data_IF_211327806797
#
_entry.id   IF_211327806797
#
_cell.length_a   1.000
_cell.length_b   1.000
_cell.length_c   1.000
_cell.angle_alpha   90.00
_cell.angle_beta   90.00
_cell.angle_gamma   90.00
#
_symmetry.space_group_name_H-M   'P 1'
#
loop_
_entity.id
_entity.type
_entity.pdbx_description
1 polymer ?
#
# COMPACT_ATOMS: atom_id res chain seq x y z
N UNK A 1 -3.46 11.36 10.30
CA UNK A 1 -3.13 11.95 11.64
C UNK A 1 -2.29 12.41 12.25
N UNK A 2 -2.15 13.29 13.09
CA UNK A 2 -1.26 13.64 13.67
C UNK A 2 -0.93 12.89 15.25
N UNK A 3 0.24 11.99 14.94
CA UNK A 3 0.83 11.60 16.08
C UNK A 3 0.48 12.49 17.59
N UNK A 4 0.30 11.06 18.64
CA UNK A 4 0.59 11.66 20.07
C UNK A 4 1.75 12.31 20.50
N UNK A 5 1.61 13.36 20.97
CA UNK A 5 2.52 14.24 21.52
C UNK A 5 3.91 13.72 22.78
N UNK A 6 3.51 12.03 22.94
CA UNK A 6 4.20 11.76 23.73
C UNK A 6 4.48 10.01 23.40
N UNK A 7 4.50 9.95 22.06
CA UNK A 7 4.89 8.75 20.88
C UNK A 7 6.11 7.70 21.12
N UNK A 8 7.34 9.12 21.29
CA UNK A 8 8.26 8.56 21.56
C UNK A 8 8.27 7.76 23.07
N UNK A 9 7.96 8.30 24.12
CA UNK A 9 7.73 7.53 25.59
C UNK A 9 7.12 6.50 25.45
N UNK A 10 5.91 6.01 24.75
CA UNK A 10 4.67 4.86 24.78
C UNK A 10 5.91 3.87 23.96
N UNK A 11 6.50 4.29 22.72
CA UNK A 11 7.01 3.05 21.82
C UNK A 11 8.48 2.89 22.32
N UNK A 12 9.14 3.53 22.98
CA UNK A 12 10.11 3.13 23.51
C UNK A 12 9.81 2.72 24.84
N UNK A 13 8.60 2.74 25.79
CA UNK A 13 8.37 2.16 26.71
C UNK A 13 7.76 0.35 26.21
N UNK A 14 7.12 0.79 24.91
CA UNK A 14 6.48 -0.38 24.18
C UNK A 14 7.77 -1.41 24.16
N UNK A 15 8.51 -1.14 22.99
CA UNK A 15 9.79 -1.91 22.56
C UNK A 15 10.51 -2.55 23.57
N UNK A 16 10.45 -1.59 25.00
CA UNK A 16 11.52 -2.34 26.44
C UNK A 16 10.68 -3.58 26.59
N UNK A 17 9.47 -3.43 26.74
CA UNK A 17 8.26 -4.81 27.29
C UNK A 17 8.49 -5.55 25.91
N UNK A 18 8.84 -5.54 25.03
CA UNK A 18 8.75 -6.77 23.83
C UNK A 18 10.53 -7.31 24.02
N UNK A 19 11.34 -6.69 24.13
CA UNK A 19 12.68 -7.18 24.18
C UNK A 19 12.32 -8.23 26.17
N UNK A 20 11.65 -7.34 26.83
CA UNK A 20 11.91 -8.37 27.98
C UNK A 20 11.19 -9.55 28.16
N UNK A 21 9.65 -9.65 27.14
CA UNK A 21 9.37 -10.30 27.20
C UNK A 21 10.06 -11.82 26.25
N UNK A 22 10.37 -10.90 25.28
CA UNK A 22 11.30 -11.96 24.33
C UNK A 22 12.04 -12.97 24.90
N UNK A 23 13.19 -12.67 25.33
CA UNK A 23 14.25 -12.77 26.17
C UNK A 23 13.69 -13.59 27.43
N UNK A 24 12.93 -13.65 28.27
CA UNK A 24 12.44 -14.32 29.07
C UNK A 24 11.12 -15.10 29.18
N UNK A 25 10.64 -15.67 27.83
CA UNK A 25 9.19 -16.29 27.45
C UNK A 25 9.79 -17.34 26.68
N UNK A 26 10.93 -17.65 26.70
CA UNK A 26 11.31 -18.79 25.84
C UNK A 26 11.24 -18.59 24.68
N UNK A 27 11.36 -17.21 23.97
CA UNK A 27 10.87 -17.49 22.57
C UNK A 27 12.25 -17.57 21.83
N UNK A 28 12.22 -18.07 20.22
CA UNK A 28 13.43 -18.67 19.85
C UNK A 28 13.97 -17.29 18.70
N UNK A 29 13.23 -16.18 18.46
CA UNK A 29 13.18 -14.81 18.34
C UNK A 29 12.00 -13.69 18.28
N UNK A 30 12.76 -11.95 18.52
CA UNK A 30 11.71 -11.45 18.17
C UNK A 30 11.50 -10.80 16.87
N UNK A 31 10.11 -10.68 16.49
CA UNK A 31 10.20 -10.07 15.12
C UNK A 31 9.31 -8.82 15.37
N UNK A 32 10.28 -7.67 15.01
CA UNK A 32 9.86 -6.22 14.98
C UNK A 32 9.26 -5.74 13.96
N UNK A 33 8.26 -4.63 14.32
CA UNK A 33 7.65 -3.82 13.12
C UNK A 33 7.46 -2.90 12.89
N UNK A 34 8.01 -1.98 11.69
CA UNK A 34 8.65 -0.20 11.91
C UNK A 34 9.13 0.17 13.22
N UNK A 35 8.76 1.62 13.18
CA UNK A 35 10.29 2.42 14.42
C UNK A 35 9.15 1.81 15.45
N UNK A 36 7.74 1.96 15.61
CA UNK A 36 7.24 1.28 16.93
C UNK A 36 7.66 0.11 18.10
N UNK A 37 8.05 -0.80 17.23
CA UNK A 37 8.67 -1.72 17.84
C UNK A 37 10.19 -1.80 17.69
N UNK A 38 11.26 -0.77 16.75
CA UNK A 38 12.80 -0.96 16.85
C UNK A 38 13.41 -0.61 17.81
N UNK A 39 13.15 0.10 18.77
CA UNK A 39 14.22 0.56 19.65
C UNK A 39 13.76 -0.88 21.04
N UNK A 40 13.10 -2.00 20.60
CA UNK A 40 13.83 -3.46 21.26
C UNK A 40 15.11 -4.25 21.12
N UNK A 41 15.28 -3.67 19.35
CA UNK A 41 16.23 -4.26 19.16
C UNK A 41 17.57 -3.66 20.24
N UNK A 42 17.35 -3.12 20.62
CA UNK A 42 18.90 -1.98 21.37
C UNK A 42 18.76 -3.14 22.59
N UNK A 43 18.19 -3.93 23.26
CA UNK A 43 17.94 -4.91 24.46
C UNK A 43 18.65 -5.93 23.78
N UNK A 44 17.34 -6.45 22.46
CA UNK A 44 17.53 -8.04 22.43
C UNK A 44 18.91 -8.32 21.66
N UNK A 45 19.22 -7.61 20.70
CA UNK A 45 20.21 -7.79 19.71
C UNK A 45 21.80 -8.60 20.60
N UNK A 46 22.61 -9.88 20.24
CA UNK A 46 22.94 -10.43 20.90
C UNK A 46 22.21 -11.49 21.92
N UNK A 47 21.23 -11.27 22.49
CA UNK A 47 20.10 -12.36 23.53
C UNK A 47 19.49 -13.29 22.65
N UNK A 48 18.86 -12.56 21.56
CA UNK A 48 17.67 -13.33 21.07
C UNK A 48 17.79 -12.80 19.36
N UNK A 49 17.67 -13.49 18.44
CA UNK A 49 17.43 -13.25 17.50
C UNK A 49 16.83 -12.08 17.07
N UNK A 50 16.85 -11.26 16.03
CA UNK A 50 15.52 -9.85 15.49
C UNK A 50 15.52 -10.16 13.90
N UNK A 51 14.03 -10.16 13.58
CA UNK A 51 14.03 -9.86 12.40
C UNK A 51 12.82 -8.39 12.56
N UNK A 52 13.22 -7.63 11.62
CA UNK A 52 12.36 -6.29 11.46
C UNK A 52 11.65 -6.44 10.32
N UNK A 53 10.38 -5.84 10.09
CA UNK A 53 9.79 -5.83 8.99
C UNK A 53 9.56 -4.20 8.72
N UNK A 54 10.06 -3.53 7.86
CA UNK A 54 10.03 -1.93 7.08
C UNK A 54 8.47 -1.87 6.44
N UNK A 55 7.57 -1.74 6.64
CA UNK A 55 6.99 -1.27 6.04
C UNK A 55 6.38 0.48 4.98
N UNK A 56 7.41 1.12 6.04
CA UNK A 56 7.33 2.43 5.16
C UNK A 56 8.89 2.97 5.53
N UNK A 57 9.53 3.28 4.96
CA UNK A 57 10.88 4.18 5.42
C UNK A 57 10.93 5.42 5.63
N UNK A 58 9.55 5.82 5.01
CA UNK A 58 9.29 8.00 5.51
C UNK A 58 9.03 8.25 7.25
N UNK A 59 8.59 6.60 7.62
CA UNK A 59 8.32 6.82 9.39
C UNK A 59 9.55 6.27 10.10
N UNK A 60 10.57 7.04 10.37
CA UNK A 60 11.59 6.55 11.23
C UNK A 60 11.16 6.41 12.49
N UNK A 61 10.52 7.44 13.56
CA UNK A 61 10.32 7.06 14.76
C UNK A 61 11.57 8.65 15.35
N UNK A 62 11.79 9.51 14.43
CA UNK A 62 13.00 10.32 15.13
C UNK A 62 12.40 11.32 15.92
N UNK A 63 13.78 10.86 17.24
CA UNK A 63 13.04 11.64 18.50
C UNK A 63 14.34 12.58 19.13
N UNK A 64 14.35 13.14 20.30
CA UNK A 64 15.62 13.75 20.70
C UNK A 64 16.58 12.78 21.43
N UNK A 65 17.67 13.70 21.38
CA UNK A 65 19.26 12.70 21.53
C UNK A 65 19.02 12.03 23.01
N UNK A 66 18.08 13.17 23.81
CA UNK A 66 18.08 12.56 25.07
C UNK A 66 17.31 11.04 25.78
N UNK A 67 16.51 10.45 24.69
CA UNK A 67 16.59 9.07 24.16
C UNK A 67 17.69 8.23 24.56
N UNK A 68 18.22 8.61 23.68
CA UNK A 68 19.56 7.32 23.89
C UNK A 68 19.64 6.76 24.99
N UNK A 69 20.36 7.96 26.13
CA UNK A 69 20.30 7.50 27.65
C UNK A 69 19.58 6.48 28.10
N UNK A 70 18.17 6.36 27.37
CA UNK A 70 17.22 5.02 27.71
C UNK A 70 16.92 3.75 26.98
N UNK A 71 17.93 3.81 26.13
CA UNK A 71 17.94 2.55 25.46
C UNK A 71 18.55 1.21 25.60
N UNK A 72 19.13 0.10 25.65
CA UNK A 72 19.88 -0.89 25.99
C UNK A 72 21.18 -0.72 25.52
N UNK A 73 22.07 -1.25 26.16
CA UNK A 73 23.55 -1.79 25.52
C UNK A 73 24.25 -1.06 23.95
N UNK A 74 23.49 -1.36 23.25
CA UNK A 74 23.71 -1.15 21.71
C UNK A 74 23.07 0.28 21.65
N UNK A 75 22.51 1.00 22.48
CA UNK A 75 21.77 2.74 22.39
C UNK A 75 22.62 3.13 21.11
N UNK A 76 24.36 3.08 20.82
CA UNK A 76 25.10 4.21 19.75
C UNK A 76 24.61 3.93 19.11
N UNK A 77 23.94 2.30 18.30
CA UNK A 77 23.12 2.28 16.67
C UNK A 77 22.20 3.22 16.44
N UNK A 78 21.77 3.57 17.42
CA UNK A 78 20.15 4.88 17.19
C UNK A 78 20.65 6.07 16.82
N UNK A 79 21.84 6.35 17.31
CA UNK A 79 22.72 7.61 17.20
C UNK A 79 22.54 7.67 15.42
N UNK A 80 21.78 8.91 14.60
CA UNK A 80 21.57 9.69 13.46
C UNK A 80 21.51 11.07 13.28
N UNK A 81 22.66 11.43 12.62
CA UNK A 81 22.39 13.32 12.46
C UNK A 81 22.06 13.84 13.86
N UNK A 82 22.46 13.36 14.55
CA UNK A 82 22.35 14.33 16.38
C UNK A 82 21.14 14.21 16.75
N UNK A 83 20.12 13.09 16.34
CA UNK A 83 19.01 12.50 16.51
C UNK A 83 19.00 10.97 17.06
N UNK A 84 18.22 10.65 18.16
CA UNK A 84 17.56 9.28 17.94
C UNK A 84 16.75 9.11 17.05
N UNK A 85 17.26 7.71 16.07
CA UNK A 85 16.55 7.01 15.20
C UNK A 85 16.19 5.87 15.30
N UNK A 86 15.41 5.22 15.70
CA UNK A 86 14.45 3.81 16.62
C UNK A 86 14.92 2.90 14.92
N UNK A 87 14.52 3.45 13.87
CA UNK A 87 14.55 2.40 12.34
C UNK A 87 15.60 2.61 12.17
N UNK A 88 16.72 3.38 12.50
CA UNK A 88 17.74 3.10 11.78
C UNK A 88 19.00 2.50 12.53
N UNK A 89 18.78 2.35 14.00
CA UNK A 89 19.85 1.74 14.81
C UNK A 89 18.78 0.01 14.76
N UNK A 90 17.50 -0.16 14.63
CA UNK A 90 17.25 -1.62 14.49
C UNK A 90 17.61 -2.13 12.89
N UNK A 91 17.57 -1.31 11.50
CA UNK A 91 17.97 -1.82 10.96
C UNK A 91 19.57 -2.51 10.99
N UNK A 92 20.29 -1.17 11.64
CA UNK A 92 21.87 -1.79 11.52
C UNK A 92 21.83 -3.11 12.76
N UNK A 93 20.69 -3.49 13.67
CA UNK A 93 21.09 -4.59 14.91
C UNK A 93 20.08 -6.24 14.32
N UNK A 94 19.23 -5.39 13.29
CA UNK A 94 18.42 -6.49 13.05
C UNK A 94 19.08 -8.16 12.15
N UNK A 95 18.77 -8.74 12.74
CA UNK A 95 19.47 -10.43 11.81
C UNK A 95 19.08 -10.18 10.21
N UNK A 96 17.97 -9.86 10.57
CA UNK A 96 16.99 -10.42 9.08
C UNK A 96 16.18 -8.89 9.08
N UNK A 97 16.59 -8.29 7.85
CA UNK A 97 15.46 -6.84 7.56
C UNK A 97 14.40 -7.42 6.63
N UNK A 98 12.98 -7.66 6.48
CA UNK A 98 12.47 -7.45 5.75
C UNK A 98 11.49 -6.09 5.52
N UNK A 99 11.54 -6.34 4.05
CA UNK A 99 10.41 -5.12 3.41
C UNK A 99 9.52 -5.53 2.13
N UNK A 100 8.42 -5.02 2.25
CA UNK A 100 7.30 -5.25 2.12
C UNK A 100 6.80 -5.23 0.61
N UNK A 101 7.80 -5.38 -0.61
CA UNK A 101 8.18 -6.11 -1.84
C UNK A 101 9.36 -6.63 -2.06
N UNK A 102 9.41 -7.21 -3.26
CA UNK A 102 10.70 -7.63 -3.84
C UNK A 102 11.20 -6.20 -4.71
N UNK A 103 10.69 -5.43 -5.52
CA UNK A 103 11.01 -4.28 -5.80
C UNK A 103 11.39 -3.06 -5.26
N UNK A 104 10.30 -2.83 -3.67
CA UNK A 104 10.62 -1.81 -3.01
C UNK A 104 11.80 -2.03 -2.05
N UNK A 105 12.29 -3.50 -2.23
CA UNK A 105 14.01 -3.71 -1.92
C UNK A 105 14.92 -3.13 -2.46
N UNK A 106 14.62 -3.52 -3.50
CA UNK A 106 15.75 -2.31 -4.68
C UNK A 106 15.46 -0.98 -4.87
N UNK A 107 14.37 -0.42 -4.33
CA UNK A 107 14.44 0.79 -4.28
C UNK A 107 15.22 1.26 -3.25
N UNK A 108 14.73 0.97 -2.13
CA UNK A 108 15.66 1.18 -0.48
C UNK A 108 16.90 0.82 -0.81
N UNK A 109 17.54 0.43 -1.57
CA UNK A 109 19.14 0.26 -1.79
C UNK A 109 19.67 1.70 -2.41
N UNK A 110 18.81 2.67 -3.15
CA UNK A 110 18.86 4.00 -3.82
C UNK A 110 19.04 5.19 -3.13
N UNK A 111 19.80 5.86 -3.04
CA UNK A 111 19.87 6.84 -2.39
C UNK A 111 18.76 8.01 -2.40
N UNK A 112 18.23 7.85 -3.69
CA UNK A 112 16.86 8.78 -3.81
C UNK A 112 15.47 8.48 -3.09
N UNK A 113 15.77 6.71 -3.00
CA UNK A 113 14.61 6.29 -2.22
C UNK A 113 14.70 5.50 -1.08
N UNK A 114 16.28 5.58 -0.48
CA UNK A 114 16.45 5.09 1.05
C UNK A 114 15.87 5.66 1.92
N UNK A 115 15.47 7.05 1.81
CA UNK A 115 15.25 7.68 3.00
C UNK A 115 16.19 8.43 3.83
N UNK A 116 17.63 8.02 3.00
CA UNK A 116 18.79 8.17 4.08
C UNK A 116 19.14 7.06 5.12
N UNK A 117 18.61 5.79 4.84
CA UNK A 117 19.03 4.32 5.44
C UNK A 117 19.24 3.75 4.43
N UNK A 118 19.82 3.74 3.12
CA UNK A 118 20.54 3.59 1.96
C UNK A 118 21.52 2.02 2.28
N UNK A 119 22.26 2.93 2.97
CA UNK A 119 23.93 2.78 3.21
C UNK A 119 23.53 1.59 4.25
N UNK A 120 22.63 1.64 5.46
CA UNK A 120 22.16 0.55 5.96
C UNK A 120 21.37 -0.89 5.81
N UNK A 121 20.67 -0.46 4.72
CA UNK A 121 20.10 -1.37 3.74
C UNK A 121 20.93 -1.99 3.01
N UNK A 122 21.99 -1.56 2.51
CA UNK A 122 23.06 -2.13 1.67
C UNK A 122 23.92 -3.22 2.50
N UNK A 123 24.69 -2.42 3.05
CA UNK A 123 25.22 -3.26 4.60
C UNK A 123 24.51 -4.60 4.93
N UNK A 124 22.93 -5.11 4.95
CA UNK A 124 22.46 -6.29 5.11
C UNK A 124 22.47 -7.55 4.13
N UNK A 125 22.95 -6.72 3.34
CA UNK A 125 23.13 -8.12 2.58
C UNK A 125 22.05 -9.03 1.66
N UNK A 126 22.23 -10.17 1.85
CA UNK A 126 21.25 -11.38 1.96
C UNK A 126 20.51 -11.17 2.84
N UNK A 127 20.70 -10.78 3.76
CA UNK A 127 19.82 -10.68 5.40
C UNK A 127 18.57 -9.15 5.28
N UNK A 128 18.72 -8.57 4.07
CA UNK A 128 17.48 -7.67 3.39
C UNK A 128 16.95 -8.67 2.15
N UNK A 129 15.27 -8.94 2.41
CA UNK A 129 14.64 -9.22 1.88
C UNK A 129 13.40 -8.29 1.70
N UNK A 130 13.02 -8.86 0.31
CA UNK A 130 11.61 -8.45 0.03
C UNK A 130 10.60 -9.75 -0.44
N UNK A 131 9.15 -9.13 0.67
CA UNK A 131 8.40 -10.19 1.01
C UNK A 131 7.18 -9.36 1.04
N UNK A 132 6.22 -9.63 -0.77
CA UNK A 132 5.07 -9.39 -0.32
C UNK A 132 4.43 -9.45 0.80
N UNK A 133 2.93 -8.50 1.42
CA UNK A 133 1.85 -8.73 2.09
C UNK A 133 0.75 -9.18 1.61
N UNK A 134 0.15 -10.05 1.89
CA UNK A 134 -1.27 -10.71 1.74
C UNK A 134 -2.39 -9.91 2.22
N UNK A 135 -3.44 -10.03 1.56
CA UNK A 135 -4.45 -9.41 1.92
C UNK A 135 -5.52 -10.62 3.13
N UNK A 136 -6.66 -10.29 3.71
CA UNK A 136 -7.35 -11.15 4.28
C UNK A 136 -8.19 -11.45 3.39
N UNK A 137 -8.22 -13.02 2.91
CA UNK A 137 -9.18 -13.31 1.61
C UNK A 137 -10.51 -13.56 1.91
N UNK A 138 -10.60 -13.66 3.15
CA UNK A 138 -12.13 -13.85 4.04
C UNK A 138 -13.26 -12.22 3.72
N UNK A 139 -12.20 -11.57 4.46
CA UNK A 139 -12.64 -10.25 4.33
C UNK A 139 -13.09 -9.53 3.10
N UNK A 140 -11.95 -9.55 2.33
CA UNK A 140 -12.40 -9.07 0.85
C UNK A 140 -12.68 -10.37 -0.28
N UNK A 141 -13.83 -11.09 0.04
CA UNK A 141 -14.16 -11.70 -0.94
C UNK A 141 -15.96 -11.40 -1.42
N UNK A 142 -16.17 -11.40 -2.51
CA UNK A 142 -17.25 -10.44 -3.33
C UNK A 142 -18.18 -11.75 -3.03
N UNK A 143 -18.09 -13.21 -3.07
CA UNK A 143 -19.36 -13.95 -2.89
C UNK A 143 -19.39 -14.02 -1.54
N UNK A 144 -19.03 -13.15 -0.68
CA UNK A 144 -19.37 -13.43 1.05
C UNK A 144 -19.42 -11.96 1.89
N UNK A 145 -19.11 -11.03 1.05
CA UNK A 145 -18.77 -9.56 1.32
C UNK A 145 -20.28 -8.85 2.10
N UNK A 146 -20.64 -8.88 3.02
CA UNK A 146 -21.89 -8.50 4.36
C UNK A 146 -21.87 -6.48 3.26
N UNK A 147 -21.43 -5.93 2.89
CA UNK A 147 -21.14 -4.37 2.17
C UNK A 147 -21.82 -4.49 1.19
N UNK A 148 -21.90 -5.34 0.13
CA UNK A 148 -22.46 -5.30 -1.04
C UNK A 148 -24.08 -5.92 -1.47
N UNK A 149 -24.58 -5.20 -1.88
CA UNK A 149 -25.93 -5.15 -2.31
C UNK A 149 -26.28 -6.86 -2.96
N UNK A 150 -24.86 -7.15 -3.05
CA UNK A 150 -25.74 -8.56 -3.94
C UNK A 150 -24.15 -9.50 -4.26
N UNK A 151 -23.96 -10.77 -3.74
CA UNK A 151 -22.61 -11.19 -3.82
C UNK A 151 -22.43 -11.44 -5.04
N UNK A 152 -20.82 -11.46 -5.60
CA UNK A 152 -20.85 -12.11 -7.39
C UNK A 152 -19.58 -12.99 -6.87
N UNK A 153 -19.18 -13.47 -7.89
CA UNK A 153 -17.71 -14.28 -8.44
C UNK A 153 -17.27 -14.50 -10.02
N UNK A 154 -16.00 -15.33 -10.16
CA UNK A 154 -15.56 -14.31 -11.45
C UNK A 154 -15.89 -15.08 -12.37
N UNK A 155 -17.18 -16.23 -11.99
CA UNK A 155 -17.87 -16.95 -13.24
C UNK A 155 -19.30 -16.68 -13.10
N UNK A 156 -19.29 -15.46 -12.31
CA UNK A 156 -20.92 -14.84 -12.13
C UNK A 156 -20.82 -13.00 -11.83
N UNK A 157 -20.52 -11.93 -13.04
CA UNK A 157 -20.05 -10.75 -12.23
C UNK A 157 -21.31 -10.28 -12.35
N UNK A 158 -23.01 -10.93 -12.13
CA UNK A 158 -24.36 -10.17 -12.52
C UNK A 158 -23.97 -9.03 -11.12
N UNK A 159 -23.81 -9.71 -10.07
CA UNK A 159 -23.22 -9.11 -8.43
C UNK A 159 -22.56 -7.48 -9.01
N UNK A 160 -21.31 -7.76 -9.50
CA UNK A 160 -20.66 -6.62 -9.82
C UNK A 160 -21.24 -5.40 -10.12
N UNK A 161 -22.48 -5.60 -11.12
CA UNK A 161 -23.41 -4.22 -11.64
C UNK A 161 -24.05 -4.03 -10.41
N UNK A 162 -24.82 -4.45 -9.69
CA UNK A 162 -25.33 -4.18 -8.78
C UNK A 162 -24.59 -3.10 -8.05
N UNK A 163 -23.82 -3.77 -7.58
CA UNK A 163 -22.81 -2.88 -6.84
C UNK A 163 -22.08 -1.41 -7.81
N UNK A 164 -22.04 -1.51 -8.76
CA UNK A 164 -21.98 -0.43 -9.33
C UNK A 164 -23.05 0.72 -9.34
N UNK A 165 -24.29 -0.06 -9.43
CA UNK A 165 -25.25 0.91 -9.39
C UNK A 165 -25.07 1.41 -8.21
N UNK A 166 -25.31 0.85 -6.94
CA UNK A 166 -25.20 1.72 -5.54
C UNK A 166 -24.01 2.08 -5.17
N UNK A 167 -22.98 2.39 -6.45
CA UNK A 167 -22.20 3.08 -6.18
C UNK A 167 -22.11 4.11 -6.36
N UNK A 168 -22.64 4.30 -7.75
CA UNK A 168 -22.80 5.50 -8.36
C UNK A 168 -24.02 5.79 -8.03
N UNK A 169 -25.40 5.84 -7.36
CA UNK A 169 -26.13 6.51 -6.81
C UNK A 169 -25.84 6.82 -5.17
N UNK A 170 -24.98 5.67 -4.55
CA UNK A 170 -24.35 6.64 -3.34
C UNK A 170 -23.61 7.92 -3.31
N UNK A 171 -22.55 7.93 -4.22
CA UNK A 171 -21.77 8.72 -4.45
C UNK A 171 -21.92 10.46 -5.10
N UNK A 172 -23.06 10.42 -5.86
CA UNK A 172 -23.98 11.15 -6.78
C UNK A 172 -24.13 11.05 -7.87
N UNK A 173 -23.07 10.11 -9.16
CA UNK A 173 -22.78 10.54 -9.56
C UNK A 173 -24.01 10.31 -10.86
N UNK A 174 -24.25 10.73 -11.76
CA UNK A 174 -25.26 10.74 -12.97
C UNK A 174 -24.58 9.15 -13.53
N UNK A 175 -25.80 8.56 -14.03
CA UNK A 175 -25.91 7.05 -15.06
C UNK A 175 -25.32 7.39 -16.18
N UNK A 176 -24.09 6.62 -16.52
CA UNK A 176 -23.10 6.48 -17.49
C UNK A 176 -22.62 5.18 -17.72
N UNK A 177 -21.80 5.16 -19.13
CA UNK A 177 -21.90 3.99 -20.05
C UNK A 177 -20.64 3.88 -20.45
N UNK A 178 -19.30 4.37 -20.06
CA UNK A 178 -18.50 4.58 -19.85
C UNK A 178 -17.85 3.74 -18.73
N UNK A 179 -16.30 3.45 -18.71
CA UNK A 179 -15.72 3.06 -17.57
C UNK A 179 -15.84 3.84 -15.95
N UNK A 180 -16.19 3.20 -15.11
CA UNK A 180 -16.24 4.05 -13.56
C UNK A 180 -14.62 3.94 -13.19
N UNK A 181 -14.07 4.60 -12.68
CA UNK A 181 -12.57 4.30 -12.43
C UNK A 181 -13.07 4.86 -10.58
N UNK A 182 -12.21 4.29 -9.72
CA UNK A 182 -12.32 4.48 -8.27
C UNK A 182 -11.00 4.75 -7.65
N UNK A 183 -10.70 5.63 -6.68
CA UNK A 183 -9.49 5.49 -5.64
C UNK A 183 -10.19 5.58 -4.14
N UNK A 184 -9.56 4.72 -3.37
CA UNK A 184 -9.37 4.89 -2.02
C UNK A 184 -8.04 4.93 -1.14
N UNK A 185 -7.94 5.98 -0.62
CA UNK A 185 -6.26 6.04 -0.32
C UNK A 185 -6.88 7.49 1.09
N UNK A 186 -5.26 7.26 1.59
CA UNK A 186 -5.31 8.37 2.10
C UNK A 186 -4.31 9.43 1.38
N UNK A 187 -5.22 11.10 1.58
CA UNK A 187 -5.01 12.47 0.77
C UNK A 187 -3.11 12.56 1.69
N UNK A 188 -2.42 12.37 1.05
CA UNK A 188 -1.00 12.40 1.19
C UNK A 188 -0.37 12.60 -0.27
N UNK A 189 1.22 13.64 -0.13
CA UNK A 189 2.19 13.66 -1.68
C UNK A 189 2.29 12.21 -1.87
N UNK A 190 2.52 11.13 -1.17
CA UNK A 190 3.55 9.81 -1.22
C UNK A 190 1.93 9.18 -2.26
N UNK A 191 0.62 9.24 -2.23
CA UNK A 191 -0.50 9.00 -2.98
C UNK A 191 -0.60 9.26 -4.13
N UNK A 192 -0.22 10.62 -4.66
CA UNK A 192 -0.09 11.83 -6.04
C UNK A 192 -1.45 11.73 -6.47
N UNK A 193 -2.32 11.71 -5.54
CA UNK A 193 -3.72 12.32 -5.96
C UNK A 193 -4.08 13.22 -6.67
N UNK A 194 -3.04 14.50 -6.44
CA UNK A 194 -2.60 15.69 -7.11
C UNK A 194 -2.34 15.62 -8.50
N UNK A 195 -1.91 14.24 -8.96
CA UNK A 195 -1.49 14.06 -10.60
C UNK A 195 -2.90 13.98 -10.75
N UNK A 196 -3.53 13.47 -10.51
CA UNK A 196 -4.98 13.24 -10.95
C UNK A 196 -5.89 14.60 -11.35
N UNK A 197 -5.38 15.76 -10.35
CA UNK A 197 -6.26 16.75 -10.42
C UNK A 197 -6.20 17.74 -11.98
N UNK A 198 -5.08 17.77 -12.55
CA UNK A 198 -5.09 17.95 -14.10
C UNK A 198 -5.86 17.42 -15.04
N UNK A 199 -6.12 16.30 -14.86
CA UNK A 199 -6.62 15.22 -15.64
C UNK A 199 -8.69 15.28 -15.65
N UNK A 200 -8.65 16.20 -14.24
CA UNK A 200 -10.45 16.16 -14.29
C UNK A 200 -11.06 17.03 -15.26
N UNK A 201 -10.58 17.44 -16.15
CA UNK A 201 -10.86 19.02 -16.95
C UNK A 201 -11.26 17.37 -18.66
N UNK A 202 -10.65 16.85 -18.50
CA UNK A 202 -10.35 15.63 -19.61
C UNK A 202 -11.45 14.71 -19.63
N UNK A 203 -11.64 13.97 -17.87
CA UNK A 203 -12.42 13.06 -17.67
C UNK A 203 -13.81 12.75 -18.89
N UNK A 204 -14.58 13.73 -19.07
CA UNK A 204 -15.73 13.99 -20.11
C UNK A 204 -14.90 13.18 -21.12
N UNK A 205 -14.15 13.95 -21.91
CA UNK A 205 -13.91 13.30 -23.26
C UNK A 205 -12.94 12.15 -23.10
N UNK A 206 -12.84 11.65 -22.36
CA UNK A 206 -11.99 10.15 -22.34
C UNK A 206 -13.36 9.36 -21.79
N UNK A 207 -14.51 9.71 -21.59
CA UNK A 207 -16.03 9.04 -21.58
C UNK A 207 -15.46 7.95 -20.21
N UNK A 208 -15.16 9.07 -19.29
CA UNK A 208 -14.20 8.50 -17.72
C UNK A 208 -15.39 8.90 -16.57
N UNK A 209 -15.91 8.30 -15.62
CA UNK A 209 -15.60 8.78 -14.12
C UNK A 209 -15.20 8.36 -13.38
N UNK A 210 -15.05 9.38 -11.88
CA UNK A 210 -14.25 8.65 -11.50
C UNK A 210 -15.07 9.17 -9.69
N UNK A 211 -14.65 8.02 -8.82
CA UNK A 211 -15.06 8.38 -7.67
C UNK A 211 -14.25 8.30 -6.72
N UNK A 212 -13.65 9.36 -5.59
CA UNK A 212 -12.56 9.13 -4.38
C UNK A 212 -13.23 9.04 -3.16
N UNK A 213 -12.78 8.40 -2.21
CA UNK A 213 -12.72 8.24 -0.86
C UNK A 213 -11.55 8.44 -0.74
N UNK A 214 -11.50 9.57 0.31
CA UNK A 214 -10.01 9.39 1.09
C UNK A 214 -9.91 10.70 2.10
N UNK A 215 -9.67 11.12 2.88
CA UNK A 215 -9.07 12.10 4.07
C UNK A 215 -7.77 11.93 4.23
N UNK A 216 -6.65 13.61 4.59
CA UNK A 216 -6.05 13.67 4.56
C UNK A 216 -5.30 15.28 4.75
N UNK A 217 -4.65 15.43 4.05
CA UNK A 217 -3.72 17.03 3.07
C UNK A 217 -4.93 17.46 3.19
N UNK A 218 -4.94 19.00 4.02
CA UNK A 218 -5.79 19.92 3.80
C UNK A 218 -6.34 20.44 2.53
N UNK A 219 -5.28 21.03 2.09
CA UNK A 219 -4.78 21.28 0.56
C UNK A 219 -5.69 20.69 -0.71
N UNK A 220 -5.07 19.31 -0.22
CA UNK A 220 -5.51 18.15 -1.73
C UNK A 220 -7.07 17.75 -1.27
N UNK A 221 -7.73 18.13 0.22
CA UNK A 221 -9.05 17.77 -0.09
C UNK A 221 -9.50 19.14 -0.33
N UNK A 222 -9.72 20.69 -0.17
CA UNK A 222 -9.93 21.47 -0.82
C UNK A 222 -10.10 21.22 -2.80
N UNK A 223 -8.73 21.26 -2.82
CA UNK A 223 -8.83 21.07 -4.27
C UNK A 223 -9.74 20.00 -4.83
N UNK A 224 -9.61 18.54 -4.05
CA UNK A 224 -10.49 17.50 -4.79
C UNK A 224 -11.89 18.16 -4.35
N UNK A 225 -12.56 18.52 -3.94
CA UNK A 225 -13.81 18.96 -3.00
C UNK A 225 -14.28 20.12 -4.54
N UNK A 226 -13.49 21.44 -4.78
CA UNK A 226 -13.44 22.30 -5.58
C UNK A 226 -13.42 21.77 -7.62
N UNK A 227 -12.32 21.04 -7.27
CA UNK A 227 -12.93 19.70 -8.31
C UNK A 227 -13.97 19.14 -8.93
N UNK A 228 -14.72 18.68 -8.20
CA UNK A 228 -15.64 17.66 -7.70
C UNK A 228 -16.96 18.74 -8.33
N UNK A 229 -16.98 20.00 -7.38
CA UNK A 229 -17.98 21.03 -7.46
C UNK A 229 -18.01 21.40 -9.04
N UNK A 230 -17.02 21.31 -9.51
CA UNK A 230 -16.64 22.29 -10.87
C UNK A 230 -16.86 21.17 -12.02
N UNK A 231 -16.97 19.83 -11.79
CA UNK A 231 -17.02 18.53 -12.80
C UNK A 231 -18.31 17.76 -11.85
N UNK A 232 -19.41 17.92 -11.38
CA UNK A 232 -20.02 17.14 -10.76
C UNK A 232 -20.69 15.67 -11.37
N UNK A 233 -20.71 15.96 -12.79
CA UNK A 233 -20.87 14.81 -14.07
C UNK A 233 -19.80 13.59 -13.71
N UNK A 234 -18.55 14.18 -13.46
CA UNK A 234 -17.14 13.27 -14.42
C UNK A 234 -16.50 12.92 -12.73
N UNK A 235 -16.23 13.60 -11.73
CA UNK A 235 -15.78 13.58 -10.42
C UNK A 235 -16.97 13.45 -9.44
N UNK A 236 -17.01 12.27 -8.51
CA UNK A 236 -16.79 12.58 -6.75
C UNK A 236 -16.26 12.49 -6.14
N UNK A 237 -15.90 13.67 -5.01
CA UNK A 237 -14.97 13.06 -3.76
C UNK A 237 -15.72 13.07 -2.35
N UNK A 238 -15.70 11.61 -1.70
CA UNK A 238 -15.97 11.63 -0.51
C UNK A 238 -15.28 11.76 0.66
N UNK A 239 -14.78 12.89 1.38
CA UNK A 239 -14.06 13.24 2.26
C UNK A 239 -14.97 11.88 3.36
N UNK A 240 -13.82 10.65 3.58
CA UNK A 240 -14.29 9.99 4.97
C UNK A 240 -13.02 8.98 4.91
N UNK A 241 -13.21 8.61 6.40
CA UNK A 241 -12.58 7.41 6.36
C UNK A 241 -13.94 6.35 6.78
N UNK A 242 -14.23 5.28 5.33
CA UNK A 242 -15.44 4.33 5.60
C UNK A 242 -15.36 3.42 4.86
N UNK A 243 -15.15 1.86 5.58
CA UNK A 243 -14.76 1.16 5.10
C UNK A 243 -15.71 0.22 4.44
N UNK A 244 -16.96 0.46 4.51
CA UNK A 244 -18.45 -0.60 3.30
C UNK A 244 -18.54 0.18 2.38
N UNK A 245 -17.97 1.84 2.18
CA UNK A 245 -17.97 2.64 0.92
C UNK A 245 -16.39 2.50 0.29
N UNK A 246 -15.45 1.78 1.12
CA UNK A 246 -14.30 1.06 0.15
C UNK A 246 -14.78 -0.11 -0.42
N UNK A 247 -15.21 -1.22 0.27
CA UNK A 247 -15.86 -2.53 -0.38
C UNK A 247 -16.49 -1.99 -1.33
N UNK A 248 -17.65 -1.13 -1.68
CA UNK A 248 -18.38 -0.86 -2.39
C UNK A 248 -17.57 -0.22 -3.78
N UNK A 249 -16.50 0.56 -3.27
CA UNK A 249 -15.47 1.14 -4.84
C UNK A 249 -14.98 -0.15 -4.98
N UNK A 250 -14.12 -0.76 -4.47
CA UNK A 250 -13.46 -1.70 -5.06
C UNK A 250 -14.83 -2.74 -6.04
N UNK A 251 -15.80 -3.21 -5.22
CA UNK A 251 -16.80 -3.91 -6.07
C UNK A 251 -17.55 -2.96 -7.18
N UNK A 252 -17.72 -2.15 -7.56
CA UNK A 252 -18.67 -1.27 -8.16
C UNK A 252 -17.68 -0.48 -9.25
N UNK A 253 -16.44 -0.47 -9.26
CA UNK A 253 -15.43 0.39 -10.14
C UNK A 253 -15.10 -0.81 -10.94
N UNK A 254 -14.67 -0.44 -11.96
CA UNK A 254 -14.25 -0.93 -13.15
C UNK A 254 -12.78 -0.49 -13.33
N UNK A 255 -12.16 0.41 -12.93
CA UNK A 255 -10.84 0.75 -12.95
C UNK A 255 -10.25 1.25 -11.55
N UNK A 256 -8.80 0.81 -10.73
CA UNK A 256 -8.56 1.44 -9.44
C UNK A 256 -7.31 3.00 -9.90
N UNK A 257 -7.71 3.31 -9.40
CA UNK A 257 -6.41 4.44 -9.66
C UNK A 257 -5.83 4.16 -8.72
N UNK A 258 -4.40 4.29 -8.73
CA UNK A 258 -2.99 4.40 -7.74
C UNK A 258 -2.11 5.15 -8.42
N UNK A 259 -1.74 6.40 -8.58
CA UNK A 259 -0.45 6.97 -9.09
C UNK A 259 0.56 7.51 -7.83
N UNK A 260 0.46 6.53 -6.94
CA UNK A 260 1.28 6.53 -5.67
C UNK A 260 3.31 7.13 -6.24
N UNK A 261 3.57 7.83 -5.95
CA UNK A 261 5.19 8.26 -5.93
C UNK A 261 5.80 7.61 -5.59
N UNK A 262 5.84 6.60 -4.77
CA UNK A 262 6.23 5.64 -3.98
C UNK A 262 5.56 4.45 -3.46
N UNK A 263 4.91 3.26 -3.21
CA UNK A 263 3.98 2.25 -2.80
C UNK A 263 5.01 1.22 -2.32
N UNK A 264 5.25 0.51 -1.33
CA UNK A 264 6.08 -0.03 -1.07
C UNK A 264 5.26 -1.65 -0.81
N UNK A 265 4.44 -1.37 -0.70
CA UNK A 265 3.64 -2.92 -0.77
C UNK A 265 2.26 -2.81 -1.86
N UNK A 266 1.39 -1.50 -1.50
CA UNK A 266 0.31 -1.73 -1.75
C UNK A 266 -1.18 -2.65 -1.34
N UNK A 267 -2.31 -2.49 -0.77
CA UNK A 267 -2.74 -3.74 -0.46
C UNK A 267 -4.01 -3.37 -1.53
N UNK A 268 -4.69 -2.03 -1.46
CA UNK A 268 -5.63 -1.57 -1.95
C UNK A 268 -5.69 -2.31 -4.24
N UNK A 269 -4.85 -2.29 -4.75
CA UNK A 269 -4.67 -3.22 -5.63
C UNK A 269 -5.16 -4.54 -5.99
N UNK A 270 -4.43 -5.17 -5.06
CA UNK A 270 -4.80 -6.78 -4.66
C UNK A 270 -6.30 -6.92 -4.21
N UNK A 271 -7.09 -5.92 -3.11
CA UNK A 271 -8.22 -6.02 -2.90
C UNK A 271 -9.05 -5.54 -4.19
N UNK A 272 -8.42 -4.47 -4.92
CA UNK A 272 -9.29 -4.67 -5.88
C UNK A 272 -9.51 -5.33 -7.51
N UNK A 273 -8.48 -6.03 -7.34
CA UNK A 273 -8.35 -6.88 -8.23
C UNK A 273 -8.89 -8.32 -7.91
N UNK A 274 -9.57 -8.71 -6.67
CA UNK A 274 -9.98 -9.77 -5.62
C UNK A 274 -11.88 -9.38 -6.48
N UNK A 275 -11.94 -8.18 -6.40
CA UNK A 275 -13.19 -7.51 -6.71
C UNK A 275 -13.50 -7.51 -8.42
N UNK A 276 -12.66 -7.73 -9.34
CA UNK A 276 -12.63 -7.81 -11.00
C UNK A 276 -12.93 -5.90 -11.29
N UNK A 277 -11.65 -5.49 -10.35
CA UNK A 277 -11.76 -3.74 -10.73
C UNK A 277 -10.37 -4.23 -11.14
N UNK A 278 -9.87 -3.30 -12.18
CA UNK A 278 -8.75 -3.45 -12.93
C UNK A 278 -7.75 -1.85 -12.69
N UNK A 279 -6.33 -2.44 -11.95
CA UNK A 279 -5.79 -1.22 -11.80
C UNK A 279 -5.07 -0.84 -12.83
N UNK A 280 -4.90 0.93 -12.43
CA UNK A 280 -4.39 1.59 -13.05
C UNK A 280 -3.01 2.38 -12.14
N UNK A 281 -1.76 1.89 -12.20
CA UNK A 281 -1.00 2.12 -11.06
C UNK A 281 0.09 2.85 -11.84
N UNK A 282 1.15 3.77 -11.01
CA UNK A 282 2.53 3.82 -11.06
C UNK A 282 3.41 2.20 -11.43
N UNK A 283 4.51 2.25 -12.25
CA UNK A 283 5.09 1.32 -12.06
C UNK A 283 6.59 1.60 -10.64
N UNK A 284 5.91 1.26 -9.75
CA UNK A 284 6.75 1.33 -8.54
C UNK A 284 6.73 0.29 -7.21
N UNK A 285 7.59 -0.22 -6.31
CA UNK A 285 7.28 -0.24 -4.88
C UNK A 285 6.44 -2.21 -5.60
N UNK A 286 5.41 -2.47 -4.90
CA UNK A 286 4.33 -3.47 -4.67
C UNK A 286 3.75 -2.86 -5.48
N UNK A 287 3.59 -2.24 -6.63
CA UNK A 287 2.29 -1.65 -7.43
C UNK A 287 2.97 -2.30 -8.72
N UNK A 288 4.60 -2.24 -8.77
CA UNK A 288 5.28 -3.03 -9.98
C UNK A 288 5.30 -4.19 -9.96
N UNK A 289 5.33 -5.19 -8.64
CA UNK A 289 5.29 -6.66 -8.53
C UNK A 289 3.62 -7.08 -8.32
N UNK A 290 2.74 -6.28 -7.98
CA UNK A 290 1.62 -7.46 -8.08
C UNK A 290 0.36 -6.63 -9.00
N UNK A 291 0.87 -6.04 -10.23
CA UNK A 291 0.19 -5.61 -11.48
C UNK A 291 1.38 -5.51 -12.19
N UNK A 292 0.39 -6.92 -13.45
CA UNK A 292 1.42 -7.02 -15.14
C UNK A 292 0.60 -5.73 -15.80
N UNK A 293 1.26 -5.52 -16.50
CA UNK A 293 0.78 -4.46 -17.68
C UNK A 293 -0.28 -5.15 -18.90
N UNK A 294 -1.15 -4.65 -19.05
CA UNK A 294 -1.70 -5.62 -20.53
C UNK A 294 -1.09 -5.48 -21.71
N UNK A 295 -0.37 -4.39 -21.87
CA UNK A 295 0.17 -3.95 -23.64
C UNK A 295 1.45 -4.72 -23.92
N UNK A 296 2.15 -4.67 -22.37
CA UNK A 296 2.80 -5.87 -22.11
C UNK A 296 2.90 -6.66 -22.07
N UNK A 297 2.35 -7.79 -21.57
CA UNK A 297 2.02 -8.98 -21.55
C UNK A 297 0.13 -9.48 -21.50
N UNK A 298 -0.36 -9.29 -22.73
CA UNK A 298 -1.90 -9.63 -22.73
C UNK A 298 -2.00 -11.04 -22.14
N UNK A 299 -1.61 -11.88 -22.20
CA UNK A 299 -1.67 -12.94 -21.71
C UNK A 299 -2.06 -13.30 -19.90
N UNK A 300 -1.10 -12.21 -19.48
CA UNK A 300 -1.37 -11.77 -17.94
C UNK A 300 -1.53 -11.31 -17.38
N UNK A 301 -1.60 -10.27 -18.35
CA UNK A 301 -1.77 -9.03 -17.66
C UNK A 301 -3.08 -8.88 -16.79
N UNK A 302 -3.29 -8.08 -16.02
CA UNK A 302 -4.11 -7.78 -14.61
C UNK A 302 -4.63 -6.45 -14.46
N UNK A 303 -3.85 -4.95 -15.14
CA UNK A 303 -4.24 -3.46 -15.26
C UNK A 303 -2.99 -2.98 -15.91
N UNK A 304 -3.07 -1.68 -15.83
CA UNK A 304 -2.30 -0.64 -16.30
C UNK A 304 -1.29 0.42 -16.25
N UNK A 305 0.21 -0.03 -16.10
CA UNK A 305 1.33 0.60 -15.47
C UNK A 305 1.72 1.80 -16.31
N UNK A 306 1.44 2.85 -15.68
CA UNK A 306 2.14 4.25 -15.67
C UNK A 306 3.81 4.38 -15.58
N UNK A 307 4.76 4.73 -16.66
CA UNK A 307 6.34 4.13 -16.57
C UNK A 307 6.90 5.29 -15.67
N UNK A 308 5.94 6.40 -15.20
CA UNK A 308 6.36 7.54 -13.90
C UNK A 308 5.44 8.39 -13.40
N UNK A 309 5.99 8.90 -12.03
CA UNK A 309 4.76 9.01 -11.34
C UNK A 309 4.34 10.72 -11.25
N UNK A 310 4.07 10.94 -12.68
CA UNK A 310 3.80 12.10 -13.30
C UNK A 310 2.58 12.10 -13.93
N UNK A 311 1.99 13.28 -13.98
CA UNK A 311 0.80 13.31 -14.68
C UNK A 311 0.81 12.90 -16.47
N UNK A 312 1.85 12.86 -17.16
CA UNK A 312 1.45 12.90 -18.16
C UNK A 312 1.57 11.11 -18.35
N UNK A 313 2.77 10.65 -17.70
CA UNK A 313 2.53 9.03 -17.74
C UNK A 313 1.65 8.77 -17.34
N UNK A 314 0.69 8.87 -16.63
CA UNK A 314 -0.49 8.43 -15.41
C UNK A 314 -1.54 8.86 -16.58
N UNK A 315 -1.51 9.77 -17.44
CA UNK A 315 -2.22 10.04 -18.39
C UNK A 315 -2.75 9.05 -19.42
N UNK A 316 -0.90 8.72 -20.18
CA UNK A 316 -1.17 7.94 -20.89
C UNK A 316 -1.68 6.23 -20.30
N UNK A 317 -1.46 6.37 -19.65
CA UNK A 317 -1.78 4.45 -18.52
C UNK A 317 -3.29 4.30 -18.66
N UNK A 318 -4.24 6.07 -18.45
CA UNK A 318 -5.38 5.61 -18.60
C UNK A 318 -6.16 5.93 -19.76
N UNK A 319 -5.47 6.02 -20.21
CA UNK A 319 -5.81 6.52 -22.31
C UNK A 319 -5.70 4.93 -22.33
N UNK A 320 -4.48 4.27 -22.34
CA UNK A 320 -4.88 2.65 -22.67
C UNK A 320 -5.88 1.96 -21.66
N UNK A 321 -6.03 2.46 -20.40
CA UNK A 321 -6.72 1.78 -19.74
C UNK A 321 -8.47 2.06 -20.02
N UNK A 322 -9.19 3.05 -20.58
CA UNK A 322 -10.18 3.05 -21.05
C UNK A 322 -10.51 2.31 -22.12
N UNK A 323 -9.47 2.38 -23.25
CA UNK A 323 -9.68 2.09 -24.20
C UNK A 323 -9.31 0.53 -24.38
N UNK A 324 -8.42 -0.41 -23.00
CA UNK A 324 -8.86 -1.70 -22.89
C UNK A 324 -9.77 -2.28 -21.83
N UNK A 325 -10.12 -1.73 -21.23
CA UNK A 325 -11.49 -1.77 -21.09
C UNK A 325 -12.86 -1.89 -21.94
N UNK A 326 -12.58 -0.82 -22.75
CA UNK A 326 -13.75 -0.70 -23.78
C UNK A 326 -13.83 -2.18 -24.65
N UNK A 327 -12.66 -2.73 -24.30
CA UNK A 327 -12.60 -4.41 -25.08
C UNK A 327 -12.97 -5.02 -24.57
N UNK A 328 -14.54 -6.09 -24.64
CA UNK A 328 -15.14 -7.18 -23.58
C UNK A 328 -14.22 -8.03 -23.25
N UNK A 329 -13.01 -8.91 -24.28
CA UNK A 329 -12.52 -9.89 -24.35
C UNK A 329 -11.26 -9.36 -23.08
N UNK A 330 -10.58 -8.62 -23.37
CA UNK A 330 -9.91 -8.06 -22.47
C UNK A 330 -10.00 -8.09 -21.61
N UNK A 331 -11.12 -6.92 -21.39
CA UNK A 331 -11.61 -6.51 -20.13
C UNK A 331 -12.06 -7.75 -19.17
N UNK A 332 -12.47 -8.79 -19.67
CA UNK A 332 -12.89 -10.34 -18.66
C UNK A 332 -11.89 -11.07 -18.29
N UNK A 333 -11.28 -11.27 -19.27
CA UNK A 333 -9.61 -11.63 -19.27
C UNK A 333 -8.98 -11.49 -18.07
N UNK A 334 -9.08 -9.99 -18.16
CA UNK A 334 -7.85 -9.54 -16.65
C UNK A 334 -8.73 -9.41 -15.74
N UNK A 335 -10.33 -9.27 -15.88
CA UNK A 335 -10.88 -9.45 -14.27
C UNK A 335 -10.85 -10.43 -14.10
N UNK A 336 -10.91 -11.87 -14.46
CA UNK A 336 -10.51 -13.23 -14.13
C UNK A 336 -8.88 -13.65 -13.46
N UNK A 337 -8.30 -13.11 -14.22
CA UNK A 337 -7.07 -13.44 -13.85
C UNK A 337 -6.59 -12.35 -12.63
N UNK A 338 -7.04 -11.54 -12.43
CA UNK A 338 -7.12 -10.54 -11.26
C UNK A 338 -8.38 -11.23 -9.80
N UNK A 339 -9.00 -11.39 -10.34
CA UNK A 339 -9.98 -12.49 -9.21
C UNK A 339 -9.72 -13.70 -8.67
N UNK A 340 -9.00 -14.47 -9.71
CA UNK A 340 -7.86 -16.02 -9.21
C UNK A 340 -7.01 -16.20 -9.14
N UNK A 341 -6.24 -14.76 -8.53
CA UNK A 341 -4.93 -14.97 -8.04
C UNK A 341 -4.70 -15.09 -6.52
N UNK A 342 -3.79 -15.87 -6.31
CA UNK A 342 -3.57 -15.97 -4.90
C UNK A 342 -3.06 -14.98 -3.96
N UNK A 343 -3.99 -14.03 -3.64
CA UNK A 343 -3.48 -12.97 -2.81
C UNK A 343 -3.67 -13.10 -1.22
N UNK A 344 -3.52 -14.39 -0.91
CA UNK A 344 -3.47 -14.79 0.67
C UNK A 344 -2.25 -14.68 1.40
N UNK A 345 -2.00 -14.54 2.92
CA UNK A 345 -0.83 -14.32 3.14
C UNK A 345 -0.66 -16.09 3.38
N UNK A 346 -0.81 -16.86 2.78
CA UNK A 346 -0.62 -18.33 2.69
C UNK A 346 0.96 -18.33 1.92
N UNK A 347 1.74 -17.84 0.67
CA UNK A 347 2.79 -17.47 0.09
C UNK A 347 3.58 -16.70 0.95
N UNK A 348 3.42 -15.58 1.24
CA UNK A 348 3.94 -14.66 2.48
C UNK A 348 4.67 -15.25 3.84
N UNK A 349 3.28 -15.92 4.80
CA UNK A 349 3.74 -16.30 5.71
C UNK A 349 4.90 -17.28 5.19
N UNK A 350 4.87 -18.50 4.60
CA UNK A 350 5.79 -19.02 3.76
C UNK A 350 7.22 -18.85 4.16
N UNK A 351 7.11 -17.61 2.82
CA UNK A 351 8.82 -16.82 3.20
C UNK A 351 9.04 -15.79 4.10
N UNK A 352 8.22 -15.71 5.18
CA UNK A 352 8.53 -15.24 6.60
C UNK A 352 9.08 -16.44 7.48
N UNK A 353 8.69 -17.75 7.53
CA UNK A 353 8.88 -18.78 7.93
C UNK A 353 10.23 -18.94 7.30
N UNK A 354 10.71 -18.85 6.08
CA UNK A 354 12.13 -19.24 5.64
C UNK A 354 12.96 -18.51 6.72
N UNK A 355 12.62 -16.92 6.01
CA UNK A 355 13.44 -15.86 7.14
C UNK A 355 13.81 -16.25 8.19
N UNK A 356 12.91 -16.50 9.24
CA UNK A 356 12.98 -16.91 10.74
C UNK A 356 14.07 -18.14 10.71
N UNK A 357 13.79 -19.19 10.23
CA UNK A 357 14.94 -20.13 9.97
C UNK A 357 16.27 -19.87 9.92
N UNK A 358 16.21 -18.73 8.79
CA UNK A 358 17.39 -18.13 8.63
C UNK A 358 18.27 -17.47 9.72
N UNK A 359 17.92 -17.04 10.47
CA UNK A 359 18.55 -16.06 11.60
C UNK A 359 18.47 -16.73 13.31
N UNK A 360 18.04 -18.38 12.78
CA UNK A 360 17.67 -19.21 14.19
C UNK A 360 18.77 -20.35 13.96
N UNK A 361 19.47 -20.70 12.92
CA UNK A 361 19.93 -22.22 12.85
C UNK A 361 21.51 -20.80 12.43
#
# INVERSE_FOLDING_TARGET
GEGWGDNDARFLAFSAAVSALGRTAGHQLVHLNDWHTAAAASWAHGEIPVVLSVHNLAYQGRTGVEWIGRLGPNAGAFVRDGACNPLAGAIALADAVVVVSPTFREEVLRPETGAGLDGLLREKGDALVGILNGIDTDDWNPAADPHLPSPFAVDDLAGKALARAALVDRVGLPGHSGPLAVSVTRLAEQKGIDLLLPLVPELEALDLQVAILGAGDAALADALRDAAERHPASLAYVEAYDESLAHLLFAGGDLLLMPSRFEPCGLGQMQAMRYGTLPVVTDVGGLHDTVTDLDEDPANGTGWRAAAADTPSFRSALVRAVSGWSDPDVRLGAQQRGMTADWSWSGPASRYVAAYRRVIE
#
